data_IF_195921080532
#
_entry.id   IF_195921080532
#
_cell.length_a   1.000
_cell.length_b   1.000
_cell.length_c   1.000
_cell.angle_alpha   90.00
_cell.angle_beta   90.00
_cell.angle_gamma   90.00
#
_symmetry.space_group_name_H-M   'P 1'
#
loop_
_entity.id
_entity.type
_entity.pdbx_description
1 polymer ?
#
# COMPACT_ATOMS: atom_id res chain seq x y z
N UNK A 1 34.22 5.19 9.80
CA UNK A 1 33.53 4.17 9.65
C UNK A 1 34.07 2.94 8.72
N UNK A 2 33.89 1.89 10.16
CA UNK A 2 34.68 0.50 9.63
C UNK A 2 33.49 -0.15 8.73
N UNK A 3 34.26 0.00 6.97
CA UNK A 3 33.16 -0.72 6.21
C UNK A 3 33.39 -2.73 6.29
N UNK A 4 32.56 -3.49 6.65
CA UNK A 4 33.10 -4.53 6.84
C UNK A 4 33.29 -5.02 5.64
N UNK A 5 33.83 -6.02 5.82
CA UNK A 5 34.23 -6.81 4.85
C UNK A 5 33.04 -7.33 3.79
N UNK A 6 32.46 -7.59 2.92
CA UNK A 6 31.11 -7.71 2.15
C UNK A 6 31.27 -9.57 1.00
N UNK A 7 31.09 -10.18 1.16
CA UNK A 7 31.30 -11.72 0.57
C UNK A 7 30.33 -11.92 -0.28
N UNK A 8 30.57 -11.71 -1.72
CA UNK A 8 29.68 -12.68 -2.84
C UNK A 8 29.46 -14.11 -2.77
N UNK A 9 28.74 -14.28 -2.13
CA UNK A 9 27.76 -15.75 -2.63
C UNK A 9 26.94 -15.73 -3.51
N UNK A 10 27.03 -17.05 -4.32
CA UNK A 10 26.19 -17.66 -5.07
C UNK A 10 25.46 -18.76 -4.77
N UNK A 11 24.49 -18.79 -4.72
CA UNK A 11 23.52 -20.01 -4.24
C UNK A 11 22.61 -19.91 -5.34
N UNK A 12 22.70 -21.94 -6.07
CA UNK A 12 21.96 -22.10 -7.24
C UNK A 12 20.92 -23.33 -6.76
N UNK A 13 19.69 -22.78 -6.58
CA UNK A 13 18.64 -23.87 -5.99
C UNK A 13 17.72 -24.49 -7.30
N UNK A 14 16.68 -25.69 -7.19
CA UNK A 14 16.12 -25.75 -7.93
C UNK A 14 14.45 -25.05 -7.71
N UNK A 15 13.93 -24.68 -9.43
CA UNK A 15 13.21 -23.40 -9.30
C UNK A 15 11.95 -23.60 -7.81
N UNK A 16 11.65 -25.01 -7.47
CA UNK A 16 10.44 -25.08 -6.65
C UNK A 16 10.89 -25.06 -5.34
N UNK A 17 12.35 -24.82 -4.83
CA UNK A 17 12.96 -24.63 -3.42
C UNK A 17 13.22 -23.12 -3.66
N UNK A 18 13.22 -22.28 -4.22
CA UNK A 18 13.73 -21.13 -5.00
C UNK A 18 13.12 -20.16 -3.75
N UNK A 19 11.72 -20.18 -3.85
CA UNK A 19 10.83 -19.05 -2.50
C UNK A 19 11.10 -19.94 -1.25
N UNK A 20 11.11 -20.85 -1.34
CA UNK A 20 11.56 -21.03 0.77
C UNK A 20 12.98 -20.52 1.06
N UNK A 21 14.04 -20.65 -0.02
CA UNK A 21 15.32 -20.65 0.12
C UNK A 21 15.36 -19.09 0.62
N UNK A 22 14.89 -18.28 -0.67
CA UNK A 22 14.86 -16.93 -0.20
C UNK A 22 13.81 -16.30 0.90
N UNK A 23 12.91 -16.66 1.02
CA UNK A 23 12.11 -16.25 2.72
C UNK A 23 13.06 -16.91 3.77
N UNK A 24 13.72 -18.05 3.81
CA UNK A 24 14.47 -18.07 5.47
C UNK A 24 15.53 -17.37 5.23
N UNK A 25 16.27 -16.79 3.67
CA UNK A 25 17.55 -16.25 3.67
C UNK A 25 17.06 -14.53 4.38
N UNK A 26 15.74 -14.50 3.87
CA UNK A 26 15.21 -12.29 4.56
C UNK A 26 14.51 -12.59 6.04
N UNK A 27 14.24 -13.52 6.43
CA UNK A 27 14.27 -13.52 7.98
C UNK A 27 15.27 -13.71 7.93
N UNK A 28 16.18 -14.32 8.01
CA UNK A 28 17.63 -14.47 8.58
C UNK A 28 18.44 -12.83 8.69
N UNK A 29 17.65 -11.88 7.95
CA UNK A 29 18.30 -10.62 7.57
C UNK A 29 20.25 -10.14 7.42
N UNK A 30 20.58 -11.26 7.25
CA UNK A 30 22.13 -11.06 7.24
C UNK A 30 22.29 -10.79 6.22
N UNK A 31 21.79 -10.97 4.84
CA UNK A 31 22.38 -11.40 3.14
C UNK A 31 21.42 -10.49 2.75
N UNK A 32 22.30 -9.37 1.90
CA UNK A 32 21.71 -8.36 0.59
C UNK A 32 21.05 -9.88 -0.52
N UNK A 33 19.76 -9.92 -0.69
CA UNK A 33 19.78 -10.23 -2.34
C UNK A 33 19.73 -9.54 -3.02
N UNK A 34 20.46 -10.15 -4.13
CA UNK A 34 20.76 -9.15 -5.80
C UNK A 34 20.05 -10.12 -6.38
N UNK A 35 18.99 -9.16 -7.55
CA UNK A 35 18.25 -10.07 -8.55
C UNK A 35 19.35 -10.16 -9.37
N UNK A 36 19.09 -11.57 -10.64
CA UNK A 36 19.85 -11.86 -11.55
C UNK A 36 20.61 -10.51 -12.32
N UNK A 37 20.16 -9.48 -13.42
CA UNK A 37 20.08 -8.62 -13.63
C UNK A 37 21.24 -7.97 -13.20
N UNK A 38 20.89 -7.31 -11.91
CA UNK A 38 22.23 -6.82 -10.84
C UNK A 38 23.33 -7.61 -10.53
N UNK A 39 22.83 -8.77 -10.73
CA UNK A 39 24.17 -9.72 -10.13
C UNK A 39 25.36 -10.09 -11.07
N UNK A 40 25.34 -9.46 -12.48
CA UNK A 40 25.63 -9.66 -13.76
C UNK A 40 25.95 -11.10 -14.05
N UNK A 41 25.09 -12.08 -13.30
CA UNK A 41 25.12 -13.35 -13.39
C UNK A 41 24.02 -13.64 -14.88
N UNK A 42 22.88 -12.88 -15.45
CA UNK A 42 22.46 -12.85 -16.86
C UNK A 42 23.38 -12.67 -17.81
N UNK A 43 24.67 -12.29 -18.01
CA UNK A 43 25.57 -12.80 -19.08
C UNK A 43 26.29 -13.85 -19.15
N UNK A 44 26.76 -14.42 -17.83
CA UNK A 44 27.30 -15.77 -17.90
C UNK A 44 26.35 -17.05 -17.89
N UNK A 45 25.42 -16.90 -17.40
CA UNK A 45 24.13 -17.65 -17.26
C UNK A 45 23.03 -17.42 -16.96
N UNK A 46 22.44 -17.15 -18.53
CA UNK A 46 21.12 -16.37 -18.49
C UNK A 46 20.00 -17.81 -18.28
N UNK A 47 20.49 -19.59 -18.40
CA UNK A 47 19.55 -20.12 -17.83
C UNK A 47 19.33 -20.25 -16.17
N UNK A 48 20.03 -19.24 -15.41
CA UNK A 48 20.10 -19.13 -14.05
C UNK A 48 18.31 -17.83 -14.12
N UNK A 49 18.71 -17.13 -15.29
CA UNK A 49 17.27 -16.25 -15.19
C UNK A 49 16.07 -16.80 -14.25
N UNK A 50 15.77 -15.91 -13.12
CA UNK A 50 13.87 -16.50 -13.08
C UNK A 50 13.26 -15.15 -13.12
N UNK A 51 12.34 -15.13 -14.11
CA UNK A 51 11.32 -14.25 -14.26
C UNK A 51 10.68 -14.23 -12.80
N UNK A 52 10.64 -13.49 -11.96
CA UNK A 52 9.75 -13.18 -11.07
C UNK A 52 8.86 -12.49 -11.17
N UNK A 53 8.03 -12.26 -11.60
CA UNK A 53 6.65 -11.63 -12.31
C UNK A 53 5.98 -11.63 -10.54
N UNK A 54 5.83 -10.79 -10.39
CA UNK A 54 5.03 -10.28 -8.99
C UNK A 54 3.76 -10.78 -9.45
N UNK A 55 3.00 -11.52 -8.52
CA UNK A 55 1.37 -11.77 -8.47
C UNK A 55 0.78 -10.36 -8.67
N UNK A 56 -0.12 -10.18 -9.82
CA UNK A 56 -0.84 -8.90 -9.60
C UNK A 56 -2.06 -8.72 -8.40
N UNK A 57 -1.87 -9.90 -8.28
CA UNK A 57 -3.06 -9.80 -6.88
C UNK A 57 -2.24 -8.96 -5.65
N UNK A 58 -1.16 -9.50 -5.86
CA UNK A 58 0.16 -8.55 -4.46
C UNK A 58 -0.11 -7.37 -4.84
N UNK A 59 0.20 -6.78 -6.00
CA UNK A 59 0.24 -5.22 -5.98
C UNK A 59 -1.27 -4.52 -5.79
N UNK A 60 -2.19 -5.27 -6.51
CA UNK A 60 -3.60 -4.95 -6.32
C UNK A 60 -4.01 -5.00 -4.40
N UNK A 61 -3.70 -5.56 -3.86
CA UNK A 61 -3.57 -5.39 -2.58
C UNK A 61 -2.93 -4.17 -2.08
N UNK A 62 -1.40 -4.18 -2.60
CA UNK A 62 -1.30 -3.12 -1.87
C UNK A 62 -1.41 -1.78 -2.18
N UNK A 63 -1.57 -1.87 -3.57
CA UNK A 63 -2.48 -0.33 -4.01
C UNK A 63 -3.89 0.08 -2.75
N UNK A 64 -4.36 -1.14 -2.41
CA UNK A 64 -5.71 -1.26 -1.46
C UNK A 64 -5.44 -0.12 0.13
N UNK A 65 -4.17 -1.09 0.10
CA UNK A 65 -3.54 -0.89 1.18
C UNK A 65 -3.18 0.79 1.68
N UNK A 66 -2.30 1.26 0.19
CA UNK A 66 -1.96 2.30 0.23
C UNK A 66 -3.12 3.81 0.18
N UNK A 67 -4.44 3.18 -0.23
CA UNK A 67 -5.12 4.20 -0.85
C UNK A 67 -6.10 4.03 0.37
N UNK A 68 -5.90 2.86 1.75
CA UNK A 68 -6.75 3.18 2.95
C UNK A 68 -6.16 3.98 3.66
N UNK A 69 -4.68 3.59 3.77
CA UNK A 69 -3.60 4.38 4.60
C UNK A 69 -3.97 6.14 4.48
N UNK A 70 -3.73 6.62 2.86
CA UNK A 70 -3.93 7.63 2.55
C UNK A 70 -5.44 8.12 3.38
N UNK A 71 -6.08 7.51 3.02
CA UNK A 71 -7.42 8.37 3.67
C UNK A 71 -7.42 8.47 4.76
N UNK A 72 -7.27 7.45 6.10
CA UNK A 72 -7.14 6.91 7.44
C UNK A 72 -6.24 8.02 8.01
N UNK A 73 -4.71 8.23 7.43
CA UNK A 73 -3.66 9.56 8.00
C UNK A 73 -4.53 10.86 8.90
N UNK A 74 -5.06 11.52 7.55
CA UNK A 74 -5.63 12.74 8.07
C UNK A 74 -6.52 12.31 9.31
N UNK A 75 -7.28 11.26 10.19
CA UNK A 75 -7.94 11.23 11.07
C UNK A 75 -6.93 10.49 12.50
N UNK A 76 -5.87 10.23 11.84
CA UNK A 76 -5.73 9.74 12.92
C UNK A 76 -4.96 10.66 14.19
N UNK A 77 -5.19 10.48 15.31
CA UNK A 77 -5.06 11.25 16.74
C UNK A 77 -3.24 10.98 17.21
N UNK A 78 -2.85 10.11 16.96
CA UNK A 78 -1.30 9.84 17.21
C UNK A 78 -0.29 10.49 15.81
N UNK A 79 0.06 11.38 16.24
CA UNK A 79 1.53 11.51 15.14
C UNK A 79 2.10 10.34 14.32
N UNK A 80 2.52 10.15 13.66
CA UNK A 80 3.28 9.52 13.21
C UNK A 80 4.54 9.20 14.36
N UNK A 81 4.76 8.22 14.83
CA UNK A 81 6.01 7.71 16.23
C UNK A 81 7.19 7.45 15.55
N UNK A 82 7.41 7.85 14.24
CA UNK A 82 8.46 8.12 13.95
C UNK A 82 9.07 9.63 13.94
N UNK A 83 10.24 9.58 14.77
CA UNK A 83 11.07 10.60 14.87
C UNK A 83 12.50 10.85 13.84
N UNK A 84 13.09 11.72 13.57
CA UNK A 84 14.56 11.57 12.61
C UNK A 84 15.44 10.59 13.65
N UNK A 85 15.41 10.41 14.54
CA UNK A 85 16.27 9.64 15.49
C UNK A 85 15.82 7.98 15.33
N UNK A 86 14.38 8.12 15.13
CA UNK A 86 13.96 6.87 15.27
C UNK A 86 12.57 6.53 13.59
N UNK A 87 13.23 6.21 12.80
CA UNK A 87 12.77 5.92 11.60
C UNK A 87 11.92 4.89 10.77
N UNK A 88 11.83 3.78 11.78
CA UNK A 88 10.87 2.69 11.86
C UNK A 88 10.25 2.43 13.57
N UNK A 89 8.91 1.96 12.97
CA UNK A 89 8.29 1.46 13.93
C UNK A 89 8.52 0.43 14.33
N UNK A 90 8.72 0.08 15.71
CA UNK A 90 8.77 -1.28 16.53
C UNK A 90 7.34 -1.77 16.68
N UNK A 91 7.14 -3.12 16.27
CA UNK A 91 5.95 -3.46 15.91
C UNK A 91 6.80 -5.09 16.80
N UNK A 92 5.76 -5.62 17.88
CA UNK A 92 6.04 -6.41 17.98
C UNK A 92 5.72 -7.96 17.45
N UNK A 93 6.34 -8.97 17.52
CA UNK A 93 5.90 -10.16 16.49
C UNK A 93 4.89 -10.89 16.77
N UNK A 94 4.19 -10.78 18.02
CA UNK A 94 2.80 -11.18 17.85
C UNK A 94 1.61 -10.82 17.44
N UNK A 95 1.72 -9.46 17.38
CA UNK A 95 0.92 -8.14 17.28
C UNK A 95 1.17 -8.35 15.45
N UNK A 96 2.25 -8.55 14.56
CA UNK A 96 2.34 -8.83 13.59
C UNK A 96 1.60 -9.87 12.86
N UNK A 97 2.08 -10.95 13.42
CA UNK A 97 1.59 -12.39 12.47
C UNK A 97 0.16 -12.10 13.06
N UNK A 98 -0.45 -11.74 13.89
CA UNK A 98 -1.75 -11.50 14.21
C UNK A 98 -2.41 -10.61 13.22
N UNK A 99 -1.68 -9.66 12.99
CA UNK A 99 -2.43 -8.82 11.49
C UNK A 99 -2.06 -9.52 10.44
N UNK A 100 -0.84 -10.14 9.80
CA UNK A 100 -0.61 -10.61 8.76
C UNK A 100 -1.88 -11.68 8.76
N UNK A 101 -1.43 -12.85 9.18
CA UNK A 101 -2.46 -14.13 9.29
C UNK A 101 -3.78 -13.46 9.74
N UNK A 102 -4.51 -13.07 10.37
CA UNK A 102 -5.91 -12.53 10.52
C UNK A 102 -6.91 -11.69 9.38
N UNK A 103 -7.97 -12.29 9.18
CA UNK A 103 -8.81 -11.38 8.23
C UNK A 103 -8.93 -9.95 8.98
N UNK A 104 -8.82 -9.91 10.57
CA UNK A 104 -9.44 -8.59 10.92
C UNK A 104 -8.61 -7.16 9.99
N UNK A 105 -7.47 -7.70 9.50
CA UNK A 105 -7.01 -6.25 8.56
C UNK A 105 -7.85 -5.85 7.69
N UNK A 106 -7.89 -7.00 6.76
CA UNK A 106 -9.01 -6.91 5.46
C UNK A 106 -10.51 -6.32 6.05
N UNK A 107 -10.85 -6.62 7.07
CA UNK A 107 -12.22 -6.61 7.47
C UNK A 107 -12.02 -5.15 7.65
N UNK A 108 -11.10 -4.46 8.45
CA UNK A 108 -10.73 -3.45 8.67
C UNK A 108 -10.60 -2.66 7.33
N UNK A 109 -10.02 -2.98 6.27
CA UNK A 109 -9.67 -2.52 4.81
C UNK A 109 -10.60 -2.44 4.25
N UNK A 110 -12.10 -2.86 4.05
CA UNK A 110 -13.36 -3.46 3.54
C UNK A 110 -14.15 -2.15 4.24
N UNK A 111 -14.14 -1.73 5.24
CA UNK A 111 -14.65 -1.00 6.18
C UNK A 111 -14.55 0.55 5.97
N UNK A 112 -13.12 0.53 5.79
CA UNK A 112 -12.25 2.42 5.43
C UNK A 112 -12.90 2.60 4.16
N UNK A 113 -12.85 1.50 2.75
CA UNK A 113 -13.25 1.63 1.65
C UNK A 113 -14.61 1.92 1.49
N UNK A 114 -15.00 1.73 2.40
CA UNK A 114 -16.70 2.08 2.23
C UNK A 114 -17.24 3.16 2.74
N UNK A 115 -16.19 3.63 4.18
CA UNK A 115 -16.57 4.83 4.35
C UNK A 115 -16.37 6.08 3.33
N UNK A 116 -15.04 5.68 2.89
CA UNK A 116 -14.22 6.77 1.89
C UNK A 116 -15.75 6.68 0.73
N UNK A 117 -15.95 6.00 0.17
CA UNK A 117 -16.66 5.92 -0.67
C UNK A 117 -18.34 6.75 -0.72
N UNK A 118 -18.36 6.75 0.74
CA UNK A 118 -19.73 6.92 1.34
C UNK A 118 -19.53 8.55 1.39
N UNK A 119 -18.54 9.09 2.08
CA UNK A 119 -18.01 10.42 1.94
C UNK A 119 -18.27 11.15 0.62
N UNK A 120 -16.90 10.60 -0.55
CA UNK A 120 -17.50 10.94 -2.07
C UNK A 120 -18.91 10.60 -2.50
N UNK A 121 -19.28 10.33 -2.20
CA UNK A 121 -21.17 10.27 -2.71
C UNK A 121 -21.87 11.23 -2.33
N UNK A 122 -21.75 11.66 -0.60
CA UNK A 122 -22.21 13.02 0.02
C UNK A 122 -21.76 14.12 -0.80
N UNK A 123 -20.24 13.86 -0.49
CA UNK A 123 -19.78 15.43 -0.51
C UNK A 123 -20.32 15.66 -2.60
N UNK A 124 -20.45 15.03 -3.55
CA UNK A 124 -20.98 14.65 -4.73
C UNK A 124 -22.36 15.06 -4.53
N UNK A 125 -23.25 14.61 -3.89
CA UNK A 125 -24.44 15.30 -3.66
C UNK A 125 -24.35 16.63 -3.15
N UNK A 126 -23.92 17.08 -2.05
CA UNK A 126 -23.58 18.25 -1.75
C UNK A 126 -23.09 19.87 -2.74
N UNK A 127 -22.32 19.00 -3.63
CA UNK A 127 -21.69 20.24 -4.84
C UNK A 127 -23.17 20.25 -5.74
N UNK A 128 -23.87 19.26 -6.20
CA UNK A 128 -24.98 19.16 -6.79
C UNK A 128 -26.20 19.90 -6.42
N UNK A 129 -26.44 19.89 -5.03
CA UNK A 129 -27.66 20.43 -4.18
C UNK A 129 -26.85 22.32 -4.27
N UNK A 130 -25.68 22.26 -3.76
CA UNK A 130 -25.34 23.55 -4.05
C UNK A 130 -25.59 24.15 -5.49
N UNK A 131 -24.58 23.63 -6.35
CA UNK A 131 -24.96 24.03 -7.80
C UNK A 131 -26.86 24.33 -8.39
N UNK A 132 -27.35 23.51 -7.59
CA UNK A 132 -29.14 23.73 -7.76
C UNK A 132 -29.61 24.98 -7.10
N UNK A 133 -29.32 25.19 -6.33
CA UNK A 133 -29.65 26.24 -4.98
C UNK A 133 -29.23 27.38 -6.06
N UNK A 134 -27.65 27.86 -6.27
CA UNK A 134 -27.16 28.72 -7.07
C UNK A 134 -27.81 29.22 -8.41
N UNK A 135 -28.39 27.76 -9.27
CA UNK A 135 -29.40 27.92 -10.01
C UNK A 135 -30.49 28.85 -9.74
N UNK A 136 -31.16 28.30 -8.54
CA UNK A 136 -33.00 28.26 -7.97
C UNK A 136 -32.20 30.14 -7.72
N UNK A 137 -31.47 30.33 -6.70
CA UNK A 137 -31.65 31.50 -5.86
C UNK A 137 -31.62 32.87 -6.60
N UNK A 138 -31.48 33.42 -7.79
CA UNK A 138 -31.48 34.27 -8.88
C UNK A 138 -33.16 34.38 -8.76
N UNK A 139 -33.85 33.24 -9.02
CA UNK A 139 -35.33 33.52 -9.27
C UNK A 139 -36.42 33.04 -7.99
N UNK A 140 -35.92 33.51 -6.84
CA UNK A 140 -35.82 33.58 -5.65
C UNK A 140 -37.03 34.92 -4.90
N UNK A 141 -36.42 36.23 -5.82
CA UNK A 141 -37.46 37.64 -5.64
C UNK A 141 -38.48 37.55 -6.96
N UNK A 142 -38.40 36.32 -7.56
CA UNK A 142 -39.33 36.60 -8.73
C UNK A 142 -40.77 36.94 -9.00
N UNK A 143 -41.65 37.98 -7.99
CA UNK A 143 -42.82 37.99 -7.64
C UNK A 143 -43.93 37.98 -8.70
N UNK A 144 -43.15 38.01 -10.05
CA UNK A 144 -44.40 38.20 -11.19
C UNK A 144 -44.95 36.28 -11.36
N UNK A 145 -46.15 36.40 -11.58
CA UNK A 145 -47.01 35.09 -11.92
C UNK A 145 -46.61 34.49 -13.16
N UNK A 146 -45.77 33.05 -13.36
CA UNK A 146 -45.74 32.90 -14.85
C UNK A 146 -46.37 32.52 -15.99
N UNK A 147 -47.86 32.82 -14.95
CA UNK A 147 -49.13 32.18 -15.87
C UNK A 147 -49.53 33.49 -16.95
N UNK A 148 -49.38 33.27 -17.92
CA UNK A 148 -50.19 34.30 -19.10
C UNK A 148 -50.12 33.15 -20.15
#
# INVERSE_FOLDING_TARGET
MAIAPMQKVMIAVHRSQAGQIVSVLQDAGIIEILNAERAMVSKEWPELEMETKRPKDIEDLVARLDKAIAFLKPFATQKDGRSALRPLIEIDKKTYTEIVLGSSALILLDKAERAQNAIDKFQSQLDSLHSEIQKLSPWKELQTPVEQ
#
